data_IF_275313530377
#
_entry.id   IF_275313530377
#
_cell.length_a   1.000
_cell.length_b   1.000
_cell.length_c   1.000
_cell.angle_alpha   90.00
_cell.angle_beta   90.00
_cell.angle_gamma   90.00
#
_symmetry.space_group_name_H-M   'P 1'
#
loop_
_entity.id
_entity.type
_entity.pdbx_description
1 polymer ?
#
# COMPACT_ATOMS: atom_id res chain seq x y z
N UNK A 1 -9.41 -8.48 15.22
CA UNK A 1 -9.26 -7.00 14.62
C UNK A 1 -10.38 -5.96 14.58
N UNK A 2 -10.59 -4.74 14.86
CA UNK A 2 -11.78 -3.64 14.99
C UNK A 2 -12.53 -4.25 13.81
N UNK A 3 -11.94 -4.48 12.49
CA UNK A 3 -12.36 -4.90 11.63
C UNK A 3 -13.47 -5.92 11.18
N UNK A 4 -12.87 -7.00 11.46
CA UNK A 4 -13.62 -8.34 11.66
C UNK A 4 -15.00 -8.43 12.74
N UNK A 5 -15.79 -7.92 12.07
CA UNK A 5 -16.96 -7.67 13.83
C UNK A 5 -18.48 -8.33 12.71
N UNK A 6 -17.75 -9.33 12.23
CA UNK A 6 -18.60 -10.82 12.23
C UNK A 6 -17.95 -11.82 13.33
N UNK A 7 -19.08 -13.04 14.36
CA UNK A 7 -18.93 -13.26 15.13
C UNK A 7 -17.92 -14.57 14.62
N UNK A 8 -18.34 -14.96 13.18
CA UNK A 8 -17.33 -16.03 12.26
C UNK A 8 -16.31 -15.49 11.58
N UNK A 9 -15.96 -14.50 11.38
CA UNK A 9 -14.65 -13.69 11.31
C UNK A 9 -14.08 -14.08 12.36
N UNK A 10 -14.26 -13.51 13.34
CA UNK A 10 -13.62 -13.97 14.70
C UNK A 10 -13.26 -14.74 15.48
N UNK A 11 -13.98 -16.14 15.27
CA UNK A 11 -14.23 -17.66 15.54
C UNK A 11 -12.74 -18.05 14.70
N UNK A 12 -13.10 -17.60 13.14
CA UNK A 12 -12.30 -18.27 12.32
C UNK A 12 -10.65 -17.70 11.90
N UNK A 13 -10.45 -16.45 12.65
CA UNK A 13 -9.55 -15.73 12.19
C UNK A 13 -9.45 -15.59 11.10
N UNK A 14 -10.06 -14.98 10.33
CA UNK A 14 -10.22 -14.68 8.69
C UNK A 14 -11.34 -13.56 8.34
N UNK A 15 -10.96 -12.90 8.01
CA UNK A 15 -12.12 -11.80 6.96
C UNK A 15 -12.80 -12.63 5.90
N UNK A 16 -14.10 -12.45 5.44
CA UNK A 16 -15.21 -12.82 4.70
C UNK A 16 -15.27 -12.12 4.27
N UNK A 17 -16.46 -10.65 4.99
CA UNK A 17 -16.93 -9.84 4.11
C UNK A 17 -15.65 -8.43 4.15
N UNK A 18 -15.41 -7.68 3.12
CA UNK A 18 -14.97 -6.61 3.35
C UNK A 18 -15.25 -5.26 4.34
N UNK A 19 -14.46 -4.55 5.07
CA UNK A 19 -14.76 -3.73 5.77
C UNK A 19 -13.86 -2.40 5.14
N UNK A 20 -14.74 -1.18 5.62
CA UNK A 20 -13.67 0.34 4.80
C UNK A 20 -13.95 0.66 6.24
N UNK A 21 -12.69 1.41 6.77
CA UNK A 21 -12.26 2.43 7.46
C UNK A 21 -11.52 3.46 7.25
N UNK A 22 -11.43 4.39 7.94
CA UNK A 22 -10.30 5.86 7.68
C UNK A 22 -9.21 6.14 8.60
N UNK A 23 -8.47 5.82 8.41
CA UNK A 23 -7.06 6.56 9.27
C UNK A 23 -6.47 7.72 9.04
N UNK A 24 -5.94 8.69 9.75
CA UNK A 24 -5.26 9.81 9.68
C UNK A 24 -3.96 9.45 9.87
N UNK A 25 -2.61 10.01 8.72
CA UNK A 25 -1.82 9.82 9.09
C UNK A 25 -0.73 10.63 8.54
N UNK A 26 0.46 11.50 9.01
CA UNK A 26 1.41 12.73 8.80
C UNK A 26 2.56 11.79 8.70
N UNK A 27 3.02 11.85 7.42
CA UNK A 27 4.18 11.50 6.87
C UNK A 27 5.45 11.94 8.11
N UNK A 28 6.47 10.56 8.42
CA UNK A 28 7.39 10.81 9.22
C UNK A 28 6.86 11.05 10.59
N UNK A 29 5.03 10.55 11.02
CA UNK A 29 4.76 11.06 12.28
C UNK A 29 5.89 10.81 13.71
N UNK A 30 6.05 9.29 13.52
CA UNK A 30 6.85 8.94 14.58
C UNK A 30 8.24 8.99 14.15
N UNK A 31 8.85 9.28 13.43
CA UNK A 31 10.76 9.18 13.13
C UNK A 31 10.87 10.67 12.65
N UNK A 32 10.72 11.14 11.92
CA UNK A 32 11.27 12.22 11.60
C UNK A 32 9.96 13.51 11.84
N UNK A 33 9.64 13.76 12.79
CA UNK A 33 8.38 14.62 12.38
C UNK A 33 8.69 16.36 11.82
N UNK A 34 8.01 16.55 10.77
CA UNK A 34 7.99 17.60 10.19
C UNK A 34 7.22 18.90 10.72
N UNK A 35 7.16 20.54 11.17
CA UNK A 35 6.73 21.17 12.07
C UNK A 35 5.33 21.55 10.94
N UNK A 36 4.45 21.51 10.54
CA UNK A 36 3.34 21.65 9.86
C UNK A 36 2.92 20.45 8.30
N UNK A 37 3.17 20.06 8.59
CA UNK A 37 3.47 18.53 7.88
C UNK A 37 1.79 18.22 7.78
N UNK A 38 1.36 18.18 6.70
CA UNK A 38 -0.22 17.68 6.67
C UNK A 38 -0.66 16.09 6.86
N UNK A 39 -2.09 16.35 7.31
CA UNK A 39 -2.00 15.06 8.11
C UNK A 39 -2.95 15.03 6.26
N UNK A 40 -2.88 13.33 6.14
CA UNK A 40 -3.35 12.73 5.13
C UNK A 40 -4.71 11.64 5.75
N UNK A 41 -5.58 11.90 4.66
CA UNK A 41 -6.90 10.78 5.25
C UNK A 41 -6.86 9.58 4.12
N UNK A 42 -6.45 8.56 5.00
CA UNK A 42 -6.68 7.03 4.34
C UNK A 42 -7.93 6.99 4.34
N UNK A 43 -8.31 6.23 3.32
CA UNK A 43 -9.85 5.81 3.38
C UNK A 43 -9.34 3.87 3.26
N UNK A 44 -8.90 3.08 3.94
CA UNK A 44 -8.78 1.84 4.07
C UNK A 44 -10.17 0.65 3.91
N UNK A 45 -9.85 -0.12 2.75
CA UNK A 45 -10.79 -1.20 2.85
C UNK A 45 -10.38 -2.28 2.53
N UNK A 46 -10.48 -3.45 3.38
CA UNK A 46 -10.14 -4.46 4.45
C UNK A 46 -10.51 -5.24 3.38
N UNK A 47 -9.93 -6.18 2.81
CA UNK A 47 -10.61 -7.08 1.87
C UNK A 47 -10.01 -8.73 2.17
N UNK A 48 -11.16 -9.90 1.90
CA UNK A 48 -10.63 -11.25 2.52
C UNK A 48 -9.33 -11.42 1.31
N UNK A 49 -8.47 -12.57 1.65
CA UNK A 49 -7.71 -13.43 1.21
C UNK A 49 -7.97 -14.78 0.55
N UNK A 50 -9.50 -14.92 0.98
CA UNK A 50 -9.26 -16.58 1.11
C UNK A 50 -9.98 -15.98 -0.47
N UNK A 51 -10.08 -17.61 -1.18
CA UNK A 51 -10.59 -17.58 -2.92
C UNK A 51 -11.74 -17.67 -2.94
N UNK A 52 -12.45 -18.50 -2.04
CA UNK A 52 -13.93 -18.28 -2.01
C UNK A 52 -14.44 -17.13 -2.07
N UNK A 53 -13.93 -16.06 -1.46
CA UNK A 53 -14.89 -14.44 -1.50
C UNK A 53 -13.98 -13.61 -3.06
N UNK A 54 -13.22 -14.01 -3.51
CA UNK A 54 -12.84 -13.24 -4.80
C UNK A 54 -13.59 -12.27 -5.40
N UNK A 55 -15.30 -12.27 -5.10
CA UNK A 55 -16.30 -11.81 -5.87
C UNK A 55 -16.02 -10.11 -4.82
N UNK A 56 -16.14 -10.28 -3.44
CA UNK A 56 -16.16 -9.05 -2.64
C UNK A 56 -14.29 -8.43 -3.15
N UNK A 57 -13.19 -9.02 -3.04
CA UNK A 57 -11.82 -8.70 -3.77
C UNK A 57 -12.41 -7.49 -4.91
N UNK A 58 -12.57 -8.26 -5.90
CA UNK A 58 -13.26 -7.74 -7.16
C UNK A 58 -13.70 -6.28 -7.00
N UNK A 59 -14.94 -6.39 -6.42
CA UNK A 59 -15.34 -5.60 -6.08
C UNK A 59 -14.82 -4.14 -5.52
N UNK A 60 -14.36 -4.62 -4.56
CA UNK A 60 -13.08 -3.56 -3.59
C UNK A 60 -11.98 -2.91 -5.12
N UNK A 61 -11.32 -4.02 -6.04
CA UNK A 61 -10.53 -3.53 -6.59
C UNK A 61 -11.06 -2.62 -7.31
N UNK A 62 -12.32 -2.38 -7.91
CA UNK A 62 -13.11 -1.43 -9.12
C UNK A 62 -13.02 0.14 -8.15
N UNK A 63 -13.12 -0.05 -6.87
CA UNK A 63 -13.02 1.22 -7.21
C UNK A 63 -11.72 1.85 -5.79
N UNK A 64 -10.22 1.34 -5.89
CA UNK A 64 -9.25 1.59 -4.91
C UNK A 64 -8.26 2.17 -6.02
N UNK A 65 -7.98 3.45 -5.57
CA UNK A 65 -6.39 4.17 -6.27
C UNK A 65 -5.20 3.36 -6.01
N UNK A 66 -5.10 2.41 -5.19
CA UNK A 66 -3.79 1.33 -4.99
C UNK A 66 -4.39 0.33 -4.06
N UNK A 67 -3.24 -0.45 -3.76
CA UNK A 67 -3.40 -1.62 -3.38
C UNK A 67 -2.27 -2.26 -2.21
N UNK A 68 -2.20 -2.31 -0.89
CA UNK A 68 -1.00 -3.07 -0.08
C UNK A 68 -1.25 -4.61 0.11
N UNK A 69 -0.50 -5.09 -1.26
CA UNK A 69 -0.44 -6.55 -0.90
C UNK A 69 0.18 -7.06 0.33
N UNK A 70 -0.23 -7.70 1.52
CA UNK A 70 0.00 -8.88 2.75
C UNK A 70 0.89 -9.70 2.13
N UNK A 71 1.81 -10.04 2.46
CA UNK A 71 2.68 -11.48 1.90
C UNK A 71 2.98 -12.33 3.58
N UNK A 72 2.79 -13.39 3.67
CA UNK A 72 3.57 -13.85 5.21
C UNK A 72 4.84 -13.88 4.94
N UNK A 73 5.98 -13.92 5.71
CA UNK A 73 7.36 -13.81 5.45
C UNK A 73 8.07 -15.52 5.69
N UNK A 74 6.94 -16.14 6.07
CA UNK A 74 6.94 -17.28 6.03
C UNK A 74 6.89 -18.34 4.38
N UNK A 75 5.83 -17.73 3.97
CA UNK A 75 5.20 -18.25 2.59
C UNK A 75 5.55 -17.83 1.28
N UNK A 76 6.16 -16.20 1.31
CA UNK A 76 6.43 -15.61 0.46
C UNK A 76 4.78 -15.15 -0.12
N UNK A 77 4.35 -15.79 -1.91
CA UNK A 77 3.82 -15.48 -2.57
C UNK A 77 2.78 -17.25 -2.49
N UNK A 78 1.54 -17.19 -2.18
CA UNK A 78 0.88 -18.50 -2.22
C UNK A 78 -0.37 -18.10 -3.58
N UNK A 79 -0.73 -19.48 -3.80
CA UNK A 79 -2.00 -19.18 -4.92
C UNK A 79 -2.68 -18.62 -4.65
N UNK A 80 -3.18 -17.81 -3.28
CA UNK A 80 -4.34 -16.68 -2.90
C UNK A 80 -3.48 -15.63 -3.24
N UNK A 81 -2.90 -15.30 -3.35
CA UNK A 81 -2.03 -14.13 -3.67
C UNK A 81 -1.80 -14.32 -4.80
N UNK A 82 -1.27 -15.18 -5.42
CA UNK A 82 -1.61 -15.07 -6.71
C UNK A 82 -2.79 -14.73 -7.66
N UNK A 83 -4.11 -15.28 -7.40
CA UNK A 83 -5.49 -15.00 -7.83
C UNK A 83 -5.79 -13.36 -7.68
N UNK A 84 -5.81 -12.94 -6.59
CA UNK A 84 -6.19 -11.56 -5.83
C UNK A 84 -4.75 -10.37 -6.75
N UNK A 85 -3.48 -10.95 -6.63
CA UNK A 85 -2.65 -10.13 -7.70
C UNK A 85 -3.06 -10.28 -9.21
N UNK A 86 -3.71 -11.16 -9.72
CA UNK A 86 -3.96 -11.01 -11.28
C UNK A 86 -5.03 -10.21 -11.33
N UNK A 87 -5.88 -10.22 -10.64
CA UNK A 87 -7.29 -9.34 -10.20
C UNK A 87 -6.82 -8.19 -10.33
N UNK A 88 -6.29 -7.67 -9.32
CA UNK A 88 -5.57 -6.24 -9.07
C UNK A 88 -4.30 -5.57 -10.90
N UNK A 89 -4.39 -6.56 -11.82
CA UNK A 89 -3.84 -6.46 -12.87
C UNK A 89 -4.55 -6.20 -13.85
N UNK A 90 -5.91 -6.78 -13.82
CA UNK A 90 -7.40 -6.52 -14.86
C UNK A 90 -7.11 -5.24 -14.30
N UNK A 91 -7.34 -4.65 -13.30
CA UNK A 91 -8.02 -3.39 -13.25
C UNK A 91 -6.45 -2.37 -13.21
N UNK A 92 -5.55 -2.50 -13.39
CA UNK A 92 -4.54 -1.60 -13.25
C UNK A 92 -4.35 -0.73 -12.25
N UNK A 93 -4.42 -1.59 -10.63
CA UNK A 93 -4.29 -0.72 -9.64
C UNK A 93 -2.93 -1.10 -9.03
N UNK A 94 -2.08 0.38 -8.84
CA UNK A 94 -1.14 0.30 -8.26
C UNK A 94 -0.48 -0.47 -7.01
N UNK A 95 0.22 -0.87 -6.81
CA UNK A 95 0.01 -2.13 -5.49
C UNK A 95 2.07 -1.56 -4.88
N UNK A 96 1.63 -1.55 -3.49
CA UNK A 96 3.09 -2.13 -2.92
C UNK A 96 3.15 -3.06 -1.96
N UNK A 97 4.04 -3.84 -1.62
CA UNK A 97 4.07 -5.05 -1.15
C UNK A 97 4.60 -4.89 0.41
N UNK A 98 3.82 -5.55 1.67
CA UNK A 98 4.44 -5.34 2.93
C UNK A 98 4.23 -7.21 3.28
N UNK A 99 5.64 -7.46 3.51
CA UNK A 99 6.20 -8.70 4.05
C UNK A 99 6.07 -8.73 5.75
N UNK A 100 4.55 -9.37 6.05
CA UNK A 100 4.08 -9.71 6.84
C UNK A 100 4.83 -10.42 8.24
N UNK A 101 4.51 -10.69 9.10
CA UNK A 101 4.95 -12.11 10.50
C UNK A 101 6.02 -12.17 10.76
N UNK A 102 7.04 -10.89 10.56
CA UNK A 102 8.52 -11.31 10.44
C UNK A 102 9.49 -11.62 11.47
N UNK A 103 8.36 -11.70 12.40
CA UNK A 103 8.40 -12.07 14.07
C UNK A 103 7.99 -13.91 13.87
N UNK A 104 7.39 -13.99 13.18
CA UNK A 104 7.30 -15.80 13.12
C UNK A 104 8.32 -16.37 12.73
N UNK A 105 8.41 -17.90 13.49
CA UNK A 105 9.15 -18.93 13.31
C UNK A 105 9.01 -19.27 11.73
N UNK A 106 10.57 -19.00 11.04
CA UNK A 106 10.51 -19.28 9.24
C UNK A 106 10.66 -18.25 8.81
N UNK A 107 10.26 -17.03 9.27
CA UNK A 107 10.59 -15.83 8.27
C UNK A 107 11.62 -15.51 7.61
N UNK A 108 11.43 -15.22 6.31
CA UNK A 108 12.33 -15.41 5.70
C UNK A 108 12.02 -14.27 4.53
N UNK A 109 12.64 -12.48 4.45
CA UNK A 109 12.28 -11.72 4.01
C UNK A 109 12.97 -11.73 2.25
N UNK A 110 13.95 -12.50 2.12
CA UNK A 110 14.31 -11.98 0.84
C UNK A 110 13.94 -13.34 0.07
N UNK A 111 13.78 -14.74 0.51
CA UNK A 111 12.88 -15.71 0.15
C UNK A 111 11.71 -15.31 -0.20
N UNK A 112 10.89 -14.49 0.57
CA UNK A 112 9.34 -13.52 0.26
C UNK A 112 10.03 -12.52 -1.23
N UNK A 113 10.62 -11.36 -0.71
CA UNK A 113 10.54 -10.71 -1.92
C UNK A 113 11.09 -11.61 -3.27
N UNK A 114 12.01 -12.68 -3.50
CA UNK A 114 12.35 -13.63 -4.64
C UNK A 114 10.86 -13.84 -5.18
N UNK A 115 10.18 -14.99 -4.12
CA UNK A 115 8.93 -15.27 -4.29
C UNK A 115 7.78 -14.24 -5.24
N UNK A 116 7.82 -13.09 -5.00
CA UNK A 116 7.11 -11.74 -5.58
C UNK A 116 7.78 -11.99 -7.06
N UNK A 117 9.03 -11.75 -7.64
CA UNK A 117 9.53 -12.04 -8.47
C UNK A 117 9.39 -12.89 -9.51
N UNK A 118 9.75 -14.32 -8.90
CA UNK A 118 9.10 -15.54 -9.96
C UNK A 118 8.01 -15.58 -9.80
N UNK A 119 7.31 -15.51 -9.31
CA UNK A 119 5.65 -16.39 -9.44
C UNK A 119 4.80 -15.07 -9.86
N UNK A 120 4.96 -13.50 -9.54
CA UNK A 120 4.14 -12.62 -9.81
C UNK A 120 4.43 -11.98 -11.30
N UNK A 121 5.91 -12.21 -11.60
CA UNK A 121 6.46 -11.38 -12.63
C UNK A 121 6.36 -10.25 -12.26
N UNK A 122 6.92 -9.22 -11.19
CA UNK A 122 6.60 -7.76 -11.09
C UNK A 122 8.10 -7.26 -10.62
N UNK A 123 8.69 -6.20 -10.53
CA UNK A 123 9.37 -5.09 -10.73
C UNK A 123 9.25 -4.87 -9.08
N UNK A 124 9.82 -5.81 -8.01
CA UNK A 124 9.63 -5.66 -7.05
C UNK A 124 10.90 -4.94 -6.48
N UNK A 125 10.87 -4.01 -5.43
CA UNK A 125 11.67 -3.33 -5.38
C UNK A 125 12.24 -3.13 -3.51
N UNK A 126 12.46 -3.79 -2.43
CA UNK A 126 12.57 -3.63 -1.41
C UNK A 126 13.29 -2.25 -1.55
N UNK A 127 12.99 -1.36 -0.43
CA UNK A 127 12.72 0.00 0.05
C UNK A 127 13.49 -0.48 1.73
N UNK A 128 13.44 -0.85 1.80
CA UNK A 128 13.91 -1.81 3.40
C UNK A 128 14.25 -2.66 3.45
N UNK A 129 15.26 -3.11 4.38
CA UNK A 129 15.72 -4.54 4.77
C UNK A 129 15.32 -4.74 6.90
N UNK A 130 15.06 -6.07 6.73
CA UNK A 130 15.04 -6.10 8.32
C UNK A 130 16.18 -6.20 9.02
N UNK A 131 16.04 -5.97 10.56
CA UNK A 131 17.01 -6.07 11.41
C UNK A 131 16.64 -7.06 12.40
N UNK A 132 17.28 -8.28 12.00
CA UNK A 132 16.77 -9.37 12.78
C UNK A 132 15.62 -10.10 12.22
N UNK A 133 15.33 -11.60 12.05
CA UNK A 133 14.16 -12.29 11.84
C UNK A 133 13.65 -12.83 13.03
N UNK A 134 12.24 -13.89 13.25
CA UNK A 134 11.67 -14.91 13.95
C UNK A 134 11.69 -13.88 15.31
N UNK A 135 12.00 -14.51 16.54
CA UNK A 135 12.01 -13.64 17.88
C UNK A 135 12.85 -12.39 18.01
N UNK A 136 14.15 -12.20 17.05
CA UNK A 136 15.68 -11.58 16.88
C UNK A 136 14.42 -10.06 16.33
N UNK A 137 13.65 -10.15 15.41
CA UNK A 137 12.91 -9.26 14.70
C UNK A 137 12.99 -7.91 15.65
N UNK A 138 13.95 -7.10 15.20
CA UNK A 138 13.91 -6.10 16.14
C UNK A 138 13.32 -4.54 15.90
N UNK A 139 13.39 -4.39 14.25
CA UNK A 139 13.64 -2.95 13.10
C UNK A 139 13.90 -3.12 11.93
N UNK A 140 14.59 -2.55 11.24
CA UNK A 140 14.16 -2.38 9.93
C UNK A 140 15.56 -1.51 9.62
N UNK A 141 16.41 -1.61 8.23
CA UNK A 141 16.77 -0.66 7.74
C UNK A 141 16.77 0.24 6.35
N UNK A 142 16.04 1.35 6.02
CA UNK A 142 15.42 2.31 5.34
C UNK A 142 16.93 2.50 4.27
N UNK A 143 16.67 1.98 2.60
CA UNK A 143 17.56 2.24 2.19
C UNK A 143 18.16 3.34 1.13
N UNK A 144 16.61 4.20 1.38
CA UNK A 144 17.26 5.54 0.90
C UNK A 144 18.03 6.20 1.53
N UNK A 145 17.42 6.76 3.06
CA UNK A 145 18.34 6.92 4.11
C UNK A 145 19.50 6.70 4.56
N UNK A 146 19.90 5.45 4.53
CA UNK A 146 20.95 4.25 4.40
C UNK A 146 21.22 4.37 6.55
N UNK A 147 20.07 4.61 7.16
CA UNK A 147 19.48 4.26 8.75
C UNK A 147 19.17 3.13 9.05
N UNK A 148 19.26 2.86 10.42
CA UNK A 148 18.62 2.12 10.80
C UNK A 148 17.32 2.49 11.95
N UNK A 149 16.19 1.53 12.05
CA UNK A 149 14.92 2.27 12.94
C UNK A 149 14.57 0.94 13.70
N UNK A 150 15.36 1.04 15.07
CA UNK A 150 14.80 0.39 16.13
C UNK A 150 13.00 0.20 16.84
N UNK A 151 12.59 -0.45 16.59
CA UNK A 151 11.29 -0.37 17.88
C UNK A 151 11.13 -0.60 18.90
N UNK A 152 11.38 0.10 19.97
CA UNK A 152 11.59 -0.18 21.38
C UNK A 152 10.33 -0.23 22.64
N UNK A 153 9.17 -0.32 21.39
CA UNK A 153 7.92 -0.69 21.82
C UNK A 153 6.84 -1.47 21.45
N UNK A 154 6.32 -2.16 22.35
CA UNK A 154 4.80 -2.85 21.23
C UNK A 154 3.89 -2.17 20.69
N UNK A 155 3.74 -0.81 21.07
CA UNK A 155 2.51 0.09 20.29
C UNK A 155 3.93 0.84 18.87
N UNK A 156 4.80 1.18 18.59
CA UNK A 156 5.21 1.27 17.56
C UNK A 156 5.61 2.84 17.22
N UNK A 157 5.66 3.43 18.73
CA UNK A 157 5.15 4.96 18.88
C UNK A 157 6.93 5.00 19.56
N UNK A 158 7.79 4.55 20.16
CA UNK A 158 8.99 4.30 20.49
C UNK A 158 10.26 4.15 19.21
N UNK A 159 10.09 4.86 18.27
CA UNK A 159 11.60 4.44 17.35
C UNK A 159 12.76 5.07 17.59
N UNK A 160 13.88 4.32 17.67
CA UNK A 160 15.09 4.64 18.12
C UNK A 160 15.51 4.92 16.60
N UNK A 161 16.30 5.80 15.86
CA UNK A 161 17.05 6.12 14.72
C UNK A 161 18.46 6.40 14.98
N UNK A 162 19.14 5.18 14.50
CA UNK A 162 20.80 5.12 14.53
C UNK A 162 21.66 5.29 13.08
N UNK A 163 23.34 4.95 13.03
CA UNK A 163 23.75 4.15 12.10
C UNK A 163 23.17 2.57 12.17
N UNK A 164 23.54 1.93 10.95
CA UNK A 164 23.33 0.81 10.79
C UNK A 164 24.26 0.17 11.00
N UNK A 165 24.13 -0.69 12.10
CA UNK A 165 24.81 -2.11 12.70
C UNK A 165 25.94 -2.45 11.69
N UNK A 166 27.03 -2.48 12.35
CA UNK A 166 28.35 -2.98 11.44
C UNK A 166 28.36 -4.26 10.21
N UNK A 167 27.51 -5.27 10.68
CA UNK A 167 26.90 -6.57 10.67
C UNK A 167 26.19 -6.45 9.04
N UNK A 168 25.51 -5.49 9.44
CA UNK A 168 24.67 -5.28 8.36
C UNK A 168 25.07 -4.23 6.97
N UNK A 169 26.01 -3.53 7.32
CA UNK A 169 26.65 -2.40 6.52
C UNK A 169 26.87 -2.88 4.92
N UNK A 170 27.65 -4.18 5.16
CA UNK A 170 27.86 -4.37 3.82
C UNK A 170 26.61 -5.32 2.99
N UNK A 171 25.59 -5.66 3.47
CA UNK A 171 24.44 -6.08 3.08
C UNK A 171 23.19 -4.85 2.85
N UNK A 172 23.25 -3.98 3.50
CA UNK A 172 22.43 -2.65 3.03
C UNK A 172 23.31 -2.44 2.38
N UNK A 173 24.76 -2.29 2.06
CA UNK A 173 25.23 -1.17 0.94
C UNK A 173 24.71 -1.64 -0.51
N UNK A 174 25.15 -3.17 -0.32
CA UNK A 174 24.36 -4.30 -1.81
C UNK A 174 23.02 -3.91 -2.06
N UNK A 175 21.74 -4.23 -0.98
CA UNK A 175 20.26 -3.84 -1.20
C UNK A 175 20.43 -2.08 -1.87
N UNK A 176 20.87 -0.81 -1.29
CA UNK A 176 21.24 0.36 -1.57
C UNK A 176 21.10 0.17 -2.75
N UNK A 177 22.45 -0.37 -3.88
CA UNK A 177 23.10 -0.26 -4.62
C UNK A 177 22.31 -0.98 -6.10
N UNK A 178 21.31 -2.20 -5.30
CA UNK A 178 20.04 -2.68 -6.14
C UNK A 178 19.06 -1.69 -5.87
N UNK A 179 18.24 -0.57 -5.20
CA UNK A 179 17.43 0.02 -5.39
C UNK A 179 17.71 1.08 -6.54
N UNK A 180 18.91 1.70 -6.12
CA UNK A 180 19.37 3.13 -7.03
C UNK A 180 19.19 2.34 -8.43
N UNK A 181 19.36 1.28 -9.15
CA UNK A 181 19.72 0.37 -10.06
C UNK A 181 18.11 0.73 -10.55
N UNK A 182 17.60 -0.26 -9.71
CA UNK A 182 16.11 -0.80 -10.63
C UNK A 182 15.28 0.48 -10.50
N UNK A 183 15.67 1.80 -9.48
CA UNK A 183 14.48 3.04 -9.94
C UNK A 183 15.27 3.60 -10.95
N UNK A 184 16.43 3.92 -11.19
CA UNK A 184 17.38 4.23 -12.91
C UNK A 184 16.45 3.80 -14.03
N UNK A 185 16.57 1.89 -13.86
CA UNK A 185 15.75 1.78 -14.91
C UNK A 185 14.22 2.20 -15.20
N UNK A 186 13.79 3.09 -14.00
CA UNK A 186 12.16 3.25 -14.70
C UNK A 186 12.39 4.60 -15.28
N UNK A 187 13.49 5.49 -15.40
CA UNK A 187 13.27 6.96 -15.56
C UNK A 187 14.85 7.01 -17.08
N UNK A 188 14.70 7.83 -17.96
CA UNK A 188 15.56 7.49 -18.78
C UNK A 188 16.95 8.87 -18.21
N UNK A 189 16.54 9.92 -17.47
CA UNK A 189 17.30 10.89 -17.48
C UNK A 189 18.50 10.37 -15.68
N UNK A 190 17.51 9.72 -14.90
CA UNK A 190 18.32 8.69 -13.89
C UNK A 190 19.21 7.93 -14.39
N UNK A 191 18.98 6.94 -15.01
CA UNK A 191 19.74 6.09 -15.85
C UNK A 191 21.08 6.83 -16.33
N UNK A 192 20.62 8.15 -17.60
CA UNK A 192 22.05 8.76 -17.77
C UNK A 192 22.71 9.12 -16.62
N UNK A 193 22.26 9.77 -16.06
CA UNK A 193 22.79 10.10 -14.86
C UNK A 193 23.76 9.20 -13.33
N UNK A 194 23.21 7.93 -13.66
CA UNK A 194 23.82 6.87 -12.91
C UNK A 194 25.02 6.51 -13.49
N UNK A 195 24.86 6.46 -15.09
CA UNK A 195 25.71 6.05 -15.93
C UNK A 195 27.16 7.32 -15.67
N UNK A 196 27.08 8.11 -15.59
CA UNK A 196 28.18 9.05 -15.88
C UNK A 196 28.62 9.42 -14.20
N UNK A 197 28.17 8.38 -13.25
CA UNK A 197 28.76 8.13 -12.15
C UNK A 197 28.45 8.85 -11.07
N UNK A 198 27.14 9.55 -11.30
CA UNK A 198 26.72 10.69 -10.17
C UNK A 198 25.09 9.46 -10.01
N UNK A 199 25.23 9.67 -8.37
CA UNK A 199 23.92 9.31 -7.94
C UNK A 199 22.89 10.04 -7.82
N UNK A 200 21.89 9.44 -8.15
CA UNK A 200 20.67 10.46 -8.30
C UNK A 200 20.17 10.46 -6.47
N UNK A 201 19.71 11.84 -6.34
CA UNK A 201 19.29 12.57 -4.90
C UNK A 201 17.87 11.62 -4.28
N UNK A 202 18.32 10.98 -3.15
CA UNK A 202 17.04 10.63 -2.53
C UNK A 202 15.60 11.12 -3.12
N UNK A 203 14.90 12.39 -3.21
CA UNK A 203 14.71 12.99 -3.46
C UNK A 203 13.60 12.39 -4.79
N UNK A 204 14.64 12.74 -6.04
CA UNK A 204 14.15 12.21 -7.62
C UNK A 204 13.97 10.40 -7.73
N UNK A 205 14.95 9.75 -6.85
CA UNK A 205 14.57 7.88 -6.31
C UNK A 205 13.21 8.14 -6.08
N UNK A 206 13.01 9.07 -5.15
CA UNK A 206 11.99 8.55 -4.77
C UNK A 206 10.42 9.09 -5.65
N UNK A 207 10.52 9.73 -6.27
CA UNK A 207 9.34 10.71 -7.28
C UNK A 207 9.58 9.97 -8.29
N UNK A 208 10.53 9.57 -9.00
CA UNK A 208 10.84 8.21 -10.20
C UNK A 208 10.14 6.86 -9.50
N UNK A 209 10.33 6.03 -7.96
CA UNK A 209 9.73 5.26 -7.56
C UNK A 209 8.13 5.54 -7.76
N UNK A 210 7.87 6.86 -6.99
CA UNK A 210 6.33 7.02 -7.40
C UNK A 210 5.61 6.92 -8.67
N UNK A 211 6.12 7.42 -9.54
CA UNK A 211 6.08 7.56 -11.25
C UNK A 211 5.88 6.21 -11.68
N UNK A 212 6.69 5.06 -11.38
CA UNK A 212 7.14 3.92 -11.56
C UNK A 212 5.81 2.67 -11.12
N UNK A 213 5.29 3.07 -9.81
CA UNK A 213 4.80 2.45 -8.88
C UNK A 213 3.05 2.86 -9.51
N UNK A 214 2.85 4.04 -9.74
CA UNK A 214 1.43 4.58 -10.32
C UNK A 214 1.44 4.20 -11.90
N UNK A 215 2.52 3.52 -12.43
CA UNK A 215 2.52 3.31 -13.78
C UNK A 215 2.07 1.40 -13.56
N UNK A 216 1.95 0.95 -12.38
CA UNK A 216 2.30 -0.39 -12.10
C UNK A 216 3.67 -0.75 -12.80
N UNK A 217 4.40 -0.28 -12.72
CA UNK A 217 5.75 -0.09 -13.76
C UNK A 217 6.87 -1.02 -12.29
N UNK A 218 6.81 -0.80 -11.22
CA UNK A 218 6.98 -0.78 -9.88
C UNK A 218 6.32 -1.80 -8.71
N UNK A 219 6.86 -2.05 -8.02
CA UNK A 219 6.22 -2.08 -6.54
C UNK A 219 7.01 -2.19 -5.34
N UNK A 220 7.11 -1.26 -4.42
CA UNK A 220 8.16 -1.21 -3.31
C UNK A 220 7.44 -1.94 -2.14
N UNK A 221 8.12 -2.60 -1.66
CA UNK A 221 8.30 -3.96 -0.88
C UNK A 221 8.91 -3.18 0.44
N UNK A 222 7.98 -3.38 1.46
CA UNK A 222 8.25 -3.05 2.93
C UNK A 222 8.11 -4.73 3.39
N UNK A 223 8.84 -4.30 4.54
CA UNK A 223 8.75 -5.61 6.41
C UNK A 223 8.18 -4.83 7.24
N UNK A 224 7.68 -6.21 8.00
CA UNK A 224 7.44 -5.38 9.29
C UNK A 224 6.52 -7.10 10.04
N UNK A 225 5.84 -6.93 11.39
CA UNK A 225 5.49 -7.76 11.75
C UNK A 225 3.79 -6.76 12.55
N UNK A 226 3.15 -6.73 11.67
CA UNK A 226 1.81 -5.89 12.38
C UNK A 226 0.97 -6.27 13.51
N UNK A 227 1.19 -7.89 14.27
CA UNK A 227 1.23 -7.88 15.30
C UNK A 227 1.98 -7.12 16.36
N UNK A 228 3.06 -7.03 16.10
CA UNK A 228 3.71 -6.32 16.87
C UNK A 228 3.81 -4.97 17.07
N UNK A 229 3.14 -4.39 15.71
CA UNK A 229 3.21 -3.05 15.49
C UNK A 229 4.18 -2.35 15.04
N UNK A 230 5.63 -3.33 14.22
CA UNK A 230 7.00 -3.03 13.94
C UNK A 230 6.94 -2.99 12.03
N UNK A 231 7.27 -1.72 11.78
CA UNK A 231 7.45 -1.53 10.20
C UNK A 231 5.91 -0.70 9.52
N UNK A 232 4.61 -0.98 10.46
CA UNK A 232 3.64 -0.57 9.93
C UNK A 232 3.46 0.77 9.75
N UNK A 233 4.45 1.97 10.79
CA UNK A 233 4.86 3.21 10.51
C UNK A 233 5.18 3.91 9.10
N UNK A 234 6.24 2.85 8.44
CA UNK A 234 7.22 3.27 7.38
C UNK A 234 6.21 2.89 6.55
N UNK A 235 4.96 1.91 6.53
CA UNK A 235 4.39 1.56 5.12
C UNK A 235 3.02 2.23 4.66
N UNK A 236 2.88 3.19 6.17
CA UNK A 236 2.04 4.11 5.81
C UNK A 236 2.65 5.01 5.41
N UNK A 237 3.89 5.65 5.78
CA UNK A 237 4.74 6.55 4.74
C UNK A 237 4.92 6.74 3.52
N UNK A 238 5.11 4.99 3.39
CA UNK A 238 4.96 4.90 2.00
C UNK A 238 3.70 4.63 1.13
N UNK A 239 2.53 4.54 1.60
CA UNK A 239 1.49 4.58 1.12
C UNK A 239 1.35 6.40 0.78
N UNK A 240 1.39 7.34 1.51
CA UNK A 240 1.73 8.90 1.20
C UNK A 240 2.81 9.07 -0.23
N UNK A 241 3.64 8.26 0.25
CA UNK A 241 4.44 8.74 -0.77
C UNK A 241 4.58 8.34 -2.53
N UNK A 242 4.12 6.84 -2.23
CA UNK A 242 4.10 6.11 -3.78
C UNK A 242 2.73 5.70 -4.35
N UNK A 243 1.35 5.58 -3.82
CA UNK A 243 0.72 5.58 -4.16
C UNK A 243 -0.47 7.08 -4.55
N UNK A 244 -1.20 6.46 -5.44
CA UNK A 244 -1.74 7.65 -5.86
C UNK A 244 -3.14 8.37 -5.53
N UNK A 245 -3.33 9.54 -5.04
CA UNK A 245 -4.09 9.98 -5.07
C UNK A 245 -5.55 10.33 -5.41
N UNK A 246 -6.35 10.60 -5.61
CA UNK A 246 -8.14 10.81 -6.13
C UNK A 246 -7.48 11.93 -6.96
N UNK A 247 -6.35 12.80 -7.20
CA UNK A 247 -6.22 13.72 -8.17
C UNK A 247 -5.11 13.12 -9.09
N UNK A 248 -4.92 12.10 -8.90
CA UNK A 248 -3.37 11.05 -10.02
C UNK A 248 -3.55 10.70 -10.79
N UNK A 249 -5.36 9.68 -10.55
CA UNK A 249 -6.06 9.31 -11.36
C UNK A 249 -6.63 10.04 -12.16
N UNK A 250 -6.63 9.30 -13.57
CA UNK A 250 -7.05 10.07 -14.71
C UNK A 250 -9.17 10.42 -14.14
N UNK A 251 -9.63 11.54 -15.02
CA UNK A 251 -10.37 11.43 -14.64
C UNK A 251 -11.72 10.73 -15.56
N UNK A 252 -13.27 10.89 -14.44
CA UNK A 252 -13.79 9.13 -14.83
C UNK A 252 -15.05 9.51 -15.75
N UNK A 253 -14.45 8.68 -16.66
CA UNK A 253 -15.39 8.74 -18.41
C UNK A 253 -16.95 8.04 -18.09
N UNK A 254 -17.68 8.54 -18.64
CA UNK A 254 -19.22 7.81 -18.61
C UNK A 254 -20.60 8.42 -19.41
N UNK A 255 -21.23 7.72 -19.53
CA UNK A 255 -22.59 8.33 -21.04
C UNK A 255 -23.79 9.00 -20.13
N UNK A 256 -24.29 10.02 -20.64
CA UNK A 256 -25.35 10.44 -20.44
C UNK A 256 -26.52 9.82 -21.09
N UNK A 257 -27.61 10.47 -20.42
CA UNK A 257 -29.20 9.67 -21.43
C UNK A 257 -29.06 9.98 -22.91
N UNK A 258 -28.21 10.64 -23.81
CA UNK A 258 -28.57 10.95 -25.01
C UNK A 258 -26.98 9.80 -25.43
N UNK A 259 -25.85 9.15 -24.62
CA UNK A 259 -25.46 8.40 -25.04
C UNK A 259 -23.80 9.25 -25.51
N UNK A 260 -23.69 10.22 -25.16
CA UNK A 260 -22.93 11.03 -25.11
C UNK A 260 -21.83 10.96 -24.30
N UNK A 261 -20.45 10.75 -24.39
CA UNK A 261 -19.63 10.76 -23.66
C UNK A 261 -19.22 12.46 -22.57
N UNK A 262 -19.59 12.05 -21.21
CA UNK A 262 -19.62 13.19 -20.19
C UNK A 262 -17.95 12.53 -19.86
N UNK A 263 -17.02 13.40 -19.22
CA UNK A 263 -16.22 13.29 -18.45
C UNK A 263 -16.02 14.46 -16.88
N UNK A 264 -15.82 13.79 -16.12
CA UNK A 264 -15.81 14.17 -14.61
C UNK A 264 -14.56 14.34 -13.95
N UNK A 265 -14.20 15.16 -13.66
CA UNK A 265 -12.97 15.80 -12.85
C UNK A 265 -12.88 15.28 -11.51
N UNK A 266 -11.73 15.04 -10.64
CA UNK A 266 -11.66 15.06 -9.34
C UNK A 266 -11.57 16.20 -8.42
N UNK A 267 -13.04 16.91 -8.44
CA UNK A 267 -13.25 18.36 -7.76
C UNK A 267 -14.19 18.32 -6.88
N UNK A 268 -14.85 18.64 -5.98
CA UNK A 268 -15.78 19.46 -5.27
C UNK A 268 -16.50 20.38 -5.85
N UNK A 269 -16.08 20.81 -6.82
CA UNK A 269 -16.93 22.17 -7.41
C UNK A 269 -17.71 21.02 -8.84
N UNK A 270 -17.47 19.97 -9.09
CA UNK A 270 -18.18 19.04 -10.31
C UNK A 270 -19.29 18.54 -10.53
N UNK A 271 -20.06 18.44 -10.82
CA UNK A 271 -21.79 17.32 -10.68
C UNK A 271 -21.23 15.89 -9.77
N UNK A 272 -21.81 15.51 -9.17
CA UNK A 272 -22.35 14.60 -7.81
C UNK A 272 -21.75 13.35 -8.90
N UNK A 273 -20.87 12.29 -8.80
CA UNK A 273 -20.66 10.97 -9.41
C UNK A 273 -20.19 10.13 -8.80
N UNK A 274 -20.82 9.08 -8.40
CA UNK A 274 -19.75 8.05 -7.34
C UNK A 274 -20.30 6.35 -7.91
N UNK A 275 -19.44 5.39 -7.30
CA UNK A 275 -20.08 3.93 -7.92
C UNK A 275 -20.39 3.90 -6.29
N UNK A 276 -21.49 2.72 -5.98
CA UNK A 276 -21.81 1.70 -4.89
C UNK A 276 -20.71 0.67 -5.21
N UNK A 277 -20.46 0.54 -4.20
CA UNK A 277 -19.46 -1.20 -4.29
C UNK A 277 -19.73 -1.73 -3.66
N UNK A 278 -20.72 -1.46 -2.42
CA UNK A 278 -21.02 -2.82 -1.59
C UNK A 278 -22.09 -2.24 -0.77
N UNK A 279 -23.05 -3.13 -0.44
CA UNK A 279 -24.54 -3.16 0.24
C UNK A 279 -24.26 -4.13 1.68
N UNK A 280 -24.59 -3.97 2.63
CA UNK A 280 -24.56 -4.51 3.82
C UNK A 280 -25.93 -3.88 4.82
N UNK A 281 -26.58 -4.93 5.64
CA UNK A 281 -27.39 -4.62 6.56
C UNK A 281 -26.26 -4.59 7.65
N UNK A 282 -27.33 -3.18 8.49
CA UNK A 282 -27.17 -3.26 10.36
C UNK A 282 -28.05 -2.82 10.95
N UNK A 283 -27.90 -3.77 12.07
CA UNK A 283 -29.30 -4.30 12.50
C UNK A 283 -30.24 -2.84 13.38
N UNK A 284 -29.44 -1.82 13.23
CA UNK A 284 -29.64 -0.52 13.58
C UNK A 284 -29.78 0.53 13.09
N UNK A 285 -28.82 0.57 11.98
CA UNK A 285 -29.56 1.51 11.05
C UNK A 285 -30.15 1.12 9.66
N UNK A 286 -30.19 0.07 9.24
CA UNK A 286 -31.07 -0.83 8.17
C UNK A 286 -29.84 -0.68 6.97
N UNK A 287 -30.00 -0.35 5.66
CA UNK A 287 -28.99 -0.87 4.60
C UNK A 287 -28.77 0.36 4.58
N UNK A 288 -26.89 -0.26 4.63
CA UNK A 288 -25.83 0.69 4.55
C UNK A 288 -25.31 0.46 3.08
N UNK A 289 -25.08 1.60 2.37
CA UNK A 289 -24.44 1.72 1.05
C UNK A 289 -23.22 2.28 0.84
N UNK A 290 -22.21 1.83 0.38
CA UNK A 290 -20.46 2.07 0.50
C UNK A 290 -20.44 2.46 -1.08
N UNK A 291 -19.94 3.97 -0.86
CA UNK A 291 -20.23 4.43 -2.24
C UNK A 291 -18.54 4.86 -2.40
N UNK A 292 -18.20 5.30 -3.52
CA UNK A 292 -17.00 6.25 -3.96
C UNK A 292 -17.13 7.22 -4.42
N UNK A 293 -17.07 8.17 -3.67
CA UNK A 293 -17.36 9.66 -5.34
C UNK A 293 -16.34 10.30 -6.07
N UNK A 294 -16.07 10.45 -6.84
CA UNK A 294 -15.41 10.32 -7.98
C UNK A 294 -15.58 12.50 -8.87
N UNK A 295 -16.69 12.56 -8.01
CA UNK A 295 -16.58 14.42 -8.15
C UNK A 295 -17.62 14.41 -7.63
N UNK A 296 -17.71 16.18 -7.22
CA UNK A 296 -18.57 16.67 -6.57
C UNK A 296 -18.78 16.55 -5.37
N UNK A 297 -19.90 16.71 -4.46
CA UNK A 297 -20.32 16.38 -3.01
C UNK A 297 -21.62 15.92 -2.59
N UNK A 298 -21.77 15.04 -1.67
CA UNK A 298 -22.68 14.79 -1.36
C UNK A 298 -23.17 14.99 -0.06
N UNK A 299 -24.38 15.74 -0.14
CA UNK A 299 -24.49 16.89 1.45
C UNK A 299 -25.67 15.58 2.03
N UNK A 300 -25.49 15.36 3.11
CA UNK A 300 -26.54 14.81 4.23
C UNK A 300 -28.15 15.09 3.88
N UNK A 301 -28.98 14.33 3.31
CA UNK A 301 -30.45 14.51 3.60
C UNK A 301 -30.86 15.17 2.10
N UNK A 302 -29.78 15.05 1.27
CA UNK A 302 -29.97 15.28 -0.47
C UNK A 302 -30.26 14.24 -0.79
N UNK A 303 -30.32 13.93 -2.23
CA UNK A 303 -30.90 12.97 -3.03
C UNK A 303 -30.21 13.00 -4.55
N UNK A 304 -30.11 11.66 -4.64
CA UNK A 304 -29.39 11.49 -6.03
C UNK A 304 -29.78 10.38 -7.06
N UNK A 305 -29.42 10.99 -7.99
CA UNK A 305 -30.03 9.79 -9.36
C UNK A 305 -29.17 8.63 -9.39
N UNK A 306 -29.88 7.59 -9.21
CA UNK A 306 -29.50 5.99 -9.76
C UNK A 306 -29.94 5.52 -11.11
N UNK A 307 -28.59 6.15 -11.72
CA UNK A 307 -28.23 5.47 -13.48
C UNK A 307 -28.48 3.58 -13.35
#
# INVERSE_FOLDING_TARGET
ATMDWMEQEQERGITITSAATTCHWTLEEFTKPKPGALEHRINIIDTPGHVDFTVEVERSLRVLDGAVGVFCAKGGVEPQSENVWRQADTYNVPRMAFINKMDKMGADFFMSVQTIIDRLGKNAIPVQIPIGQEDDFVGLVDLFEMEAYYYKDDKGEDIEITEIPDDLKDLAQEWHENLVEKICDLDDDLMMQYLEGEEPSVEDLKKALRKGTIACEAVPVYCGSAYKNKGVQKMLDGVIEYMPAPTDIPDITGTDEDGNEVVRKSSDDEPFAALAFKIMTDPFVGKLAFFRVYSGTLNSGSYVLNA
#
